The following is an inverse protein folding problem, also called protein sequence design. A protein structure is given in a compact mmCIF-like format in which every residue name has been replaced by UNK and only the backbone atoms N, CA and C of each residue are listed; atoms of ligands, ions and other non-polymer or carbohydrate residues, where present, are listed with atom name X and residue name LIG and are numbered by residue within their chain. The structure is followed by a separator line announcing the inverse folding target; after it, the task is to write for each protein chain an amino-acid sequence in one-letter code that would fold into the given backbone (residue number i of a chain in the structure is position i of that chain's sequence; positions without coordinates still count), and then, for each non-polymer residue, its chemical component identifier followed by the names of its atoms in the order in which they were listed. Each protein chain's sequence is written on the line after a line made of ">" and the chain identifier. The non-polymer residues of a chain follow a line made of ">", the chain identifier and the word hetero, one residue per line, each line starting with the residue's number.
data_IF_465266526100
#
_entry.id   IF_465266526100
#
_cell.length_a   1.000
_cell.length_b   1.000
_cell.length_c   1.000
_cell.angle_alpha   90.00
_cell.angle_beta   90.00
_cell.angle_gamma   90.00
#
_symmetry.space_group_name_H-M   'P 1'
#
loop_
_entity.id
_entity.type
_entity.pdbx_description
1 polymer ?
#
# COMPACT_ATOMS: atom_id res chain seq x y z
N UNK A 1 4.65 0.15 -0.06
CA UNK A 1 5.05 -1.09 -0.03
C UNK A 1 5.46 -1.86 0.47
N UNK A 2 6.70 -1.82 1.98
CA UNK A 2 6.93 -2.55 2.77
C UNK A 2 5.31 -3.69 3.47
N UNK A 3 4.37 -2.36 3.85
CA UNK A 3 3.05 -2.85 4.53
C UNK A 3 2.48 -4.13 3.38
N UNK A 4 2.45 -4.35 2.84
CA UNK A 4 1.55 -5.16 1.37
C UNK A 4 2.89 -6.43 1.12
N UNK A 5 3.99 -5.93 0.86
CA UNK A 5 5.04 -7.19 1.08
C UNK A 5 5.51 -8.31 1.96
N UNK A 6 5.37 -7.31 3.19
CA UNK A 6 5.48 -7.86 4.30
C UNK A 6 3.98 -8.73 4.81
N UNK A 7 2.62 -8.26 4.60
CA UNK A 7 1.59 -8.96 4.20
C UNK A 7 1.55 -10.18 3.72
N UNK A 8 2.48 -10.44 2.45
CA UNK A 8 2.65 -11.65 1.76
C UNK A 8 3.73 -12.45 2.04
N UNK A 9 4.71 -11.91 2.58
CA UNK A 9 6.38 -12.52 2.73
C UNK A 9 6.58 -13.11 4.51
N UNK A 10 5.59 -12.04 5.50
CA UNK A 10 5.86 -12.40 6.88
C UNK A 10 4.23 -12.99 7.07
N UNK A 11 3.10 -12.83 7.12
CA UNK A 11 2.07 -12.78 7.20
C UNK A 11 1.21 -14.17 6.50
N UNK A 12 1.58 -14.64 5.32
CA UNK A 12 0.96 -15.35 4.21
C UNK A 12 -0.13 -14.65 3.81
N UNK A 13 -0.34 -13.41 3.93
CA UNK A 13 -1.65 -12.80 3.47
C UNK A 13 -1.58 -13.28 1.79
N UNK A 14 -2.73 -13.37 1.27
CA UNK A 14 -2.96 -13.01 -0.31
C UNK A 14 -4.57 -12.45 -0.43
N UNK A 15 -5.06 -11.74 -0.05
CA UNK A 15 -6.13 -11.25 -0.15
C UNK A 15 -5.92 -10.03 1.28
N UNK A 16 -6.18 -8.99 0.78
CA UNK A 16 -6.31 -7.84 1.88
C UNK A 16 -7.42 -6.71 1.88
N UNK A 17 -8.20 -6.19 2.83
CA UNK A 17 -9.12 -5.11 2.72
C UNK A 17 -8.25 -3.74 3.29
N UNK A 18 -7.81 -2.67 2.75
CA UNK A 18 -7.00 -1.84 2.30
C UNK A 18 -8.31 -0.54 3.60
N UNK A 19 -7.69 -0.03 4.40
CA UNK A 19 -9.17 0.85 4.69
C UNK A 19 -7.94 2.03 5.06
N UNK A 20 -7.92 2.93 4.53
CA UNK A 20 -7.13 4.44 3.97
C UNK A 20 -7.86 5.41 3.82
N UNK A 21 -6.95 6.63 3.74
CA UNK A 21 -7.42 7.50 3.30
C UNK A 21 -8.12 7.98 1.56
N UNK A 22 -8.76 8.34 1.04
CA UNK A 22 -9.10 8.89 -0.33
C UNK A 22 -7.73 8.97 -1.10
N UNK A 23 -7.56 9.96 -0.30
CA UNK A 23 -5.89 10.72 -1.63
C UNK A 23 -4.99 9.59 -1.52
N UNK A 24 -5.20 8.28 -0.90
CA UNK A 24 -3.98 7.18 -0.39
C UNK A 24 -4.25 6.35 -1.03
N UNK A 25 -5.81 5.73 -1.21
CA UNK A 25 -5.96 4.52 -1.34
C UNK A 25 -5.62 4.11 -2.72
N UNK A 26 -5.63 4.58 -4.01
CA UNK A 26 -5.01 4.42 -5.48
C UNK A 26 -3.72 4.00 -4.83
N UNK A 27 -2.87 4.21 -4.53
CA UNK A 27 -1.53 4.32 -4.95
C UNK A 27 -1.35 2.66 -3.86
N UNK A 28 -1.84 2.45 -2.71
CA UNK A 28 -1.81 1.31 -1.63
C UNK A 28 -2.38 0.34 -2.27
N UNK A 29 -3.54 0.47 -3.35
CA UNK A 29 -3.68 -0.67 -3.96
C UNK A 29 -3.01 -0.97 -5.37
N UNK A 30 -2.75 -0.31 -6.19
CA UNK A 30 -1.41 -0.55 -7.03
C UNK A 30 -0.58 -1.50 -6.59
N UNK A 31 0.32 -0.86 -5.12
CA UNK A 31 1.44 -1.22 -4.75
C UNK A 31 0.88 -3.02 -4.66
N UNK A 32 -0.11 -3.14 -3.37
CA UNK A 32 -0.11 -4.48 -3.01
C UNK A 32 -0.55 -5.37 -3.85
N UNK A 33 -1.42 -4.77 -4.87
CA UNK A 33 -1.81 -5.83 -6.24
C UNK A 33 -0.44 -6.27 -7.16
N UNK A 34 0.36 -4.85 -6.88
CA UNK A 34 1.80 -5.07 -7.85
C UNK A 34 3.03 -5.85 -6.94
N UNK A 35 2.80 -6.22 -5.17
CA UNK A 35 3.17 -6.96 -4.63
C UNK A 35 2.74 -8.55 -4.72
N UNK A 36 1.50 -8.76 -5.37
CA UNK A 36 0.88 -10.45 -5.39
C UNK A 36 0.06 -10.31 -4.48
N UNK A 37 -0.87 -8.85 -3.76
CA UNK A 37 -1.57 -9.30 -2.84
C UNK A 37 -2.89 -8.83 -3.51
N UNK A 38 -3.87 -9.55 -3.39
CA UNK A 38 -5.56 -9.05 -4.21
C UNK A 38 -5.96 -8.21 -2.59
N UNK A 39 -5.97 -6.69 -3.65
CA UNK A 39 -6.17 -5.69 -2.56
C UNK A 39 -7.59 -4.92 -3.15
N UNK A 40 -8.33 -4.96 -1.99
CA UNK A 40 -9.98 -4.28 -2.00
C UNK A 40 -9.37 -3.17 -1.33
N UNK A 41 -10.40 -2.19 -1.44
CA UNK A 41 -9.87 -1.03 -1.15
C UNK A 41 -10.93 -0.16 -0.35
N UNK A 42 -11.27 0.67 0.76
CA UNK A 42 -12.58 1.25 1.83
C UNK A 42 -11.90 2.38 2.32
N UNK A 43 -12.21 3.31 1.69
CA UNK A 43 -12.39 4.69 2.13
C UNK A 43 -12.74 4.85 3.73
N UNK A 44 -11.25 5.70 4.31
CA UNK A 44 -12.25 5.50 5.48
C UNK A 44 -12.46 6.71 6.13
N UNK A 45 -13.09 7.92 5.14
CA UNK A 45 -12.91 9.66 5.68
C UNK A 45 -13.59 9.68 6.48
N UNK A 46 -13.88 10.26 7.67
CA UNK A 46 -14.83 10.39 8.84
C UNK A 46 -15.27 12.30 8.69
N UNK A 47 -13.78 13.17 8.03
CA UNK A 47 -13.73 14.62 8.46
C UNK A 47 -12.76 14.76 6.87
N UNK A 48 -13.30 16.46 6.73
CA UNK A 48 -12.27 17.03 5.93
C UNK A 48 -10.89 17.06 6.12
N UNK A 49 -9.93 17.13 5.10
CA UNK A 49 -8.42 17.39 5.58
C UNK A 49 -8.43 18.32 5.38
N UNK A 50 -7.52 18.61 6.73
CA UNK A 50 -7.41 20.28 7.13
C UNK A 50 -6.10 20.79 5.81
N UNK A 51 -5.48 19.38 5.60
CA UNK A 51 -4.02 19.79 4.23
C UNK A 51 -4.38 18.86 3.36
N UNK A 52 -5.33 18.46 2.93
CA UNK A 52 -6.36 18.36 1.50
C UNK A 52 -5.41 18.15 0.35
N UNK A 53 -5.35 19.29 -0.19
CA UNK A 53 -4.82 19.99 -1.25
C UNK A 53 -2.99 18.96 -1.60
N UNK A 54 -2.37 19.52 -0.24
CA UNK A 54 -0.74 19.08 -0.01
C UNK A 54 -0.70 17.29 0.16
N UNK A 55 -1.53 17.24 0.93
CA UNK A 55 -1.63 15.52 0.62
C UNK A 55 -1.60 14.64 -0.58
N UNK A 56 -3.16 15.61 -1.66
CA UNK A 56 -2.81 14.94 -2.64
C UNK A 56 -1.63 15.50 -3.69
N UNK A 57 -1.00 16.55 -3.84
CA UNK A 57 0.07 16.90 -4.45
C UNK A 57 1.67 16.39 -3.64
N UNK A 58 1.17 15.57 -2.33
CA UNK A 58 2.19 14.70 -2.32
C UNK A 58 2.05 13.53 -2.83
N UNK A 59 0.77 13.10 -3.14
CA UNK A 59 0.95 11.83 -3.74
C UNK A 59 1.37 11.17 -5.11
N UNK A 60 1.38 13.13 -5.87
CA UNK A 60 2.00 12.75 -7.25
C UNK A 60 3.18 11.65 -7.61
N UNK A 61 4.07 12.45 -6.49
CA UNK A 61 5.43 11.78 -6.66
C UNK A 61 5.63 10.35 -5.76
N UNK A 62 4.48 10.74 -4.76
CA UNK A 62 4.81 8.89 -3.77
C UNK A 62 4.63 7.78 -4.77
N UNK A 63 3.28 8.05 -6.21
CA UNK A 63 2.84 7.51 -7.07
C UNK A 63 3.85 6.76 -7.96
N UNK A 64 4.35 7.89 -8.40
CA UNK A 64 5.39 7.95 -9.40
C UNK A 64 6.64 6.87 -8.80
N UNK A 65 6.96 6.87 -7.72
CA UNK A 65 8.04 6.14 -6.78
C UNK A 65 7.36 4.77 -6.58
N UNK A 66 5.69 4.50 -6.27
CA UNK A 66 5.50 3.41 -5.82
C UNK A 66 5.46 2.70 -7.21
N UNK A 67 4.97 3.53 -8.14
CA UNK A 67 5.22 2.35 -10.05
C UNK A 67 6.87 2.06 -9.85
N UNK A 68 7.79 2.51 -9.53
CA UNK A 68 9.34 2.82 -9.92
C UNK A 68 9.39 1.47 -9.02
N UNK A 69 9.29 1.26 -7.56
CA UNK A 69 9.65 -0.22 -6.81
C UNK A 69 8.99 -0.98 -6.97
N UNK A 70 7.50 -1.34 -7.78
CA UNK A 70 6.63 -2.03 -7.67
C UNK A 70 6.92 -2.78 -9.27
N UNK A 71 7.74 -1.86 -10.40
CA UNK A 71 8.35 -2.66 -11.47
C UNK A 71 9.54 -2.44 -11.84
N UNK A 72 10.37 -1.73 -11.25
CA UNK A 72 11.82 -1.91 -11.81
C UNK A 72 12.68 -2.35 -10.39
N UNK A 73 12.81 -1.66 -9.34
CA UNK A 73 13.24 -1.71 -8.19
C UNK A 73 13.33 -2.84 -7.57
N UNK A 74 11.74 -3.11 -7.14
CA UNK A 74 11.99 -4.36 -6.40
C UNK A 74 12.36 -4.37 -5.31
N UNK A 75 12.61 -3.22 -4.41
CA UNK A 75 13.02 -3.21 -3.22
C UNK A 75 12.63 -4.77 -1.89
N UNK A 76 13.78 -5.14 -1.41
CA UNK A 76 13.48 -5.93 -0.21
C UNK A 76 13.09 -5.43 0.97
N UNK A 77 11.66 -5.26 2.19
CA UNK A 77 12.02 -4.54 3.27
C UNK A 77 12.79 -5.53 4.22
N UNK A 78 12.84 -4.54 5.31
CA UNK A 78 13.38 -5.57 6.70
C UNK A 78 12.34 -6.34 6.73
N UNK A 79 12.65 -7.96 6.49
CA UNK A 79 11.96 -8.99 7.19
C UNK A 79 12.29 -9.55 8.21
N UNK A 80 11.68 -10.27 9.45
CA UNK A 80 11.29 -10.94 10.52
C UNK A 80 11.31 -12.24 9.71
N UNK A 81 11.20 -13.03 10.87
CA UNK A 81 10.61 -14.29 10.89
C UNK A 81 9.62 -14.67 10.35
N UNK A 82 8.68 -15.55 9.40
CA UNK A 82 7.31 -15.78 9.16
C UNK A 82 6.25 -15.84 10.02
N UNK A 83 5.40 -15.34 10.25
CA UNK A 83 4.53 -15.50 11.25
C UNK A 83 2.73 -15.49 10.05
N UNK A 84 2.69 -17.17 10.18
CA UNK A 84 1.65 -17.62 9.21
C UNK A 84 0.35 -17.11 10.05
N UNK A 85 -0.60 -16.13 9.76
CA UNK A 85 -1.96 -15.76 10.09
C UNK A 85 -2.95 -16.62 9.28
N UNK A 86 -3.77 -17.72 9.69
CA UNK A 86 -4.50 -19.14 9.40
C UNK A 86 -6.14 -18.36 9.04
#
# INVERSE_FOLDING_TARGET
>A
YDSCYRARAIFGVHEVILVTQDYHIDRALFTCNGVGVDAIGVIADRRSYVKGRQYWLREIPAMALAWWDVTIAHPVPVLGKPIIIE
#
